data_IF_520802954229
#
_entry.id   IF_520802954229
#
_cell.length_a   1.000
_cell.length_b   1.000
_cell.length_c   1.000
_cell.angle_alpha   90.00
_cell.angle_beta   90.00
_cell.angle_gamma   90.00
#
_symmetry.space_group_name_H-M   'P 1'
#
loop_
_entity.id
_entity.type
_entity.pdbx_description
1 polymer ?
#
# COMPACT_ATOMS: atom_id res chain seq x y z
N UNK A 1 -59.31 22.52 41.61
CA UNK A 1 -59.38 21.54 43.05
C UNK A 1 -59.27 20.19 42.51
N UNK A 2 -58.29 19.00 41.88
CA UNK A 2 -57.07 18.42 42.80
C UNK A 2 -56.50 18.27 41.29
N UNK A 3 -55.17 19.16 41.18
CA UNK A 3 -53.93 17.78 40.38
C UNK A 3 -54.04 16.55 41.18
N UNK A 4 -53.53 15.72 40.15
CA UNK A 4 -52.62 14.79 40.58
C UNK A 4 -52.77 13.05 39.13
N UNK A 5 -51.37 12.90 38.86
CA UNK A 5 -50.74 11.73 38.81
C UNK A 5 -51.56 10.96 37.33
N UNK A 6 -50.73 11.46 36.12
CA UNK A 6 -50.53 10.58 34.74
C UNK A 6 -49.03 10.73 34.83
N UNK A 7 -48.64 10.07 35.46
CA UNK A 7 -46.88 10.07 35.36
C UNK A 7 -46.59 8.67 34.84
N UNK A 8 -45.44 8.28 34.64
CA UNK A 8 -44.24 7.44 35.01
C UNK A 8 -44.79 5.29 34.75
N UNK A 9 -45.15 5.32 33.31
CA UNK A 9 -44.69 3.76 33.06
C UNK A 9 -44.15 3.66 31.69
N UNK A 10 -43.38 4.64 31.20
CA UNK A 10 -42.72 4.33 29.85
C UNK A 10 -41.53 3.80 29.87
N UNK A 11 -41.28 2.70 30.02
CA UNK A 11 -40.56 1.32 29.92
C UNK A 11 -39.03 1.77 29.46
N UNK A 12 -38.33 2.25 30.78
CA UNK A 12 -36.77 2.61 29.83
C UNK A 12 -35.83 1.33 30.10
N UNK A 13 -35.92 0.27 30.89
CA UNK A 13 -35.16 -0.77 30.98
C UNK A 13 -34.88 -1.71 29.66
N UNK A 14 -36.15 -1.74 28.68
CA UNK A 14 -36.05 -2.81 27.80
C UNK A 14 -35.19 -1.98 26.53
N UNK A 15 -35.09 -0.65 26.44
CA UNK A 15 -34.35 0.03 25.28
C UNK A 15 -32.52 0.04 25.67
N UNK A 16 -32.35 -0.27 26.87
CA UNK A 16 -31.37 -0.08 27.28
C UNK A 16 -30.78 -1.21 27.23
N UNK A 17 -31.04 -2.78 27.52
CA UNK A 17 -31.11 -3.87 27.35
C UNK A 17 -30.41 -4.39 25.94
N UNK A 18 -31.30 -3.87 24.95
CA UNK A 18 -31.31 -3.75 23.05
C UNK A 18 -30.18 -3.17 23.07
N UNK A 19 -29.87 -1.96 22.76
CA UNK A 19 -28.20 -1.04 22.92
C UNK A 19 -27.04 -2.09 23.47
N UNK A 20 -26.83 -2.85 24.43
CA UNK A 20 -26.10 -3.88 24.90
C UNK A 20 -25.11 -4.94 24.08
N UNK A 21 -26.56 -5.51 23.54
CA UNK A 21 -26.13 -6.66 22.43
C UNK A 21 -25.62 -5.97 21.22
N UNK A 22 -25.21 -5.16 20.84
CA UNK A 22 -24.47 -4.70 19.41
C UNK A 22 -23.13 -4.36 19.36
N UNK A 23 -22.80 -4.75 20.95
CA UNK A 23 -21.29 -4.53 20.65
C UNK A 23 -20.45 -6.29 20.91
N UNK A 24 -21.08 -6.70 20.04
CA UNK A 24 -20.33 -8.19 19.83
C UNK A 24 -19.64 -7.74 18.90
N UNK A 25 -17.78 -7.54 19.23
CA UNK A 25 -17.24 -7.57 18.50
C UNK A 25 -17.05 -8.95 17.81
N UNK A 26 -17.32 -8.73 16.52
CA UNK A 26 -17.01 -9.88 15.69
C UNK A 26 -15.89 -10.11 15.88
N UNK A 27 -14.91 -10.77 16.08
CA UNK A 27 -13.36 -11.74 16.09
C UNK A 27 -12.99 -11.81 14.91
N UNK A 28 -12.55 -10.55 14.28
CA UNK A 28 -12.08 -10.41 12.82
C UNK A 28 -11.24 -11.96 12.94
N UNK A 29 -11.63 -13.23 11.92
CA UNK A 29 -11.08 -14.21 11.24
C UNK A 29 -9.82 -13.80 10.91
N UNK A 30 -8.94 -14.90 11.67
CA UNK A 30 -6.94 -14.99 10.36
C UNK A 30 -7.59 -15.03 9.32
N UNK A 31 -7.08 -14.00 7.92
CA UNK A 31 -8.13 -14.41 6.37
C UNK A 31 -6.74 -13.93 5.74
N UNK A 32 -5.78 -14.76 5.32
CA UNK A 32 -4.43 -14.81 3.87
C UNK A 32 -4.61 -13.57 3.04
N UNK A 33 -6.15 -13.86 2.57
CA UNK A 33 -6.43 -12.74 0.80
C UNK A 33 -6.66 -11.41 1.57
N UNK A 34 -7.09 -11.18 3.13
CA UNK A 34 -7.19 -9.82 3.78
C UNK A 34 -5.73 -9.59 3.87
N UNK A 35 -5.32 -10.24 4.61
CA UNK A 35 -3.50 -10.23 5.16
C UNK A 35 -2.74 -9.63 3.95
N UNK A 36 -2.75 -10.38 2.54
CA UNK A 36 -2.64 -9.91 1.54
C UNK A 36 -2.65 -8.41 1.23
N UNK A 37 -3.80 -7.76 0.78
CA UNK A 37 -4.37 -6.44 1.09
C UNK A 37 -3.76 -5.44 2.16
N UNK A 38 -3.61 -5.36 3.55
CA UNK A 38 -3.18 -5.26 4.20
C UNK A 38 -1.42 -5.21 3.85
N UNK A 39 -1.33 -6.19 3.83
CA UNK A 39 0.61 -5.75 3.63
C UNK A 39 0.82 -5.26 2.28
N UNK A 40 0.13 -5.08 1.11
CA UNK A 40 -0.19 -4.38 0.28
C UNK A 40 -0.08 -2.87 0.72
N UNK A 41 -0.80 -2.59 1.40
CA UNK A 41 -1.05 -0.86 1.46
C UNK A 41 -0.14 -0.37 2.37
N UNK A 42 0.04 -1.03 3.68
CA UNK A 42 0.95 -1.27 4.94
C UNK A 42 2.38 -1.51 4.95
N UNK A 43 3.06 -2.52 4.49
CA UNK A 43 4.79 -3.05 4.39
C UNK A 43 4.85 -2.99 3.04
N UNK A 44 4.55 -3.16 1.81
CA UNK A 44 5.14 -3.58 0.42
C UNK A 44 6.18 -2.70 0.45
N UNK A 45 5.56 -0.82 0.95
CA UNK A 45 6.53 0.21 0.47
C UNK A 45 7.92 -0.13 0.92
N UNK A 46 8.10 -0.96 1.70
CA UNK A 46 9.59 -1.05 2.41
C UNK A 46 9.79 -2.68 2.63
N UNK A 47 8.82 -3.63 2.38
CA UNK A 47 9.34 -4.88 2.78
C UNK A 47 9.13 -5.90 1.37
N UNK A 48 9.52 -6.64 1.43
CA UNK A 48 9.78 -8.00 0.38
C UNK A 48 9.55 -9.06 1.06
N UNK A 49 8.78 -10.64 0.45
CA UNK A 49 8.66 -11.77 1.03
C UNK A 49 10.28 -12.17 0.76
N UNK A 50 10.38 -11.95 -0.34
CA UNK A 50 11.70 -12.89 -0.81
C UNK A 50 13.09 -12.20 -0.58
N UNK A 51 13.29 -11.17 -0.66
CA UNK A 51 14.60 -10.03 -0.65
C UNK A 51 14.72 -9.37 0.18
N UNK A 52 15.62 -9.04 0.78
CA UNK A 52 16.55 -7.77 1.70
C UNK A 52 15.75 -6.26 0.61
N UNK A 53 15.13 -5.59 0.88
CA UNK A 53 14.79 -4.23 0.22
C UNK A 53 15.26 -2.78 1.29
N UNK A 54 14.33 -1.88 1.40
CA UNK A 54 14.50 -0.98 2.67
C UNK A 54 14.27 -1.52 4.21
N UNK A 55 13.65 -2.72 4.13
CA UNK A 55 14.09 -3.34 5.21
C UNK A 55 14.14 -4.81 5.12
N UNK A 56 14.11 -5.95 6.34
CA UNK A 56 13.97 -7.64 5.76
C UNK A 56 13.79 -8.13 4.82
N UNK A 57 13.74 -9.28 4.23
CA UNK A 57 13.26 -9.97 3.48
C UNK A 57 11.87 -10.62 4.34
N UNK A 58 10.61 -10.70 4.38
CA UNK A 58 9.71 -11.58 5.49
C UNK A 58 9.61 -13.05 5.57
N UNK A 59 9.99 -13.47 4.53
CA UNK A 59 9.86 -15.23 4.18
C UNK A 59 10.16 -15.92 5.31
N UNK A 60 9.65 -16.79 5.94
CA UNK A 60 10.10 -17.41 7.11
C UNK A 60 9.86 -16.39 8.02
N UNK A 61 9.30 -15.12 8.53
CA UNK A 61 9.40 -14.70 9.76
C UNK A 61 9.12 -15.15 10.91
N UNK A 62 7.41 -15.90 10.95
CA UNK A 62 6.96 -16.65 11.64
C UNK A 62 7.76 -18.13 12.42
N UNK A 63 8.98 -18.50 11.36
CA UNK A 63 10.06 -19.44 11.94
C UNK A 63 11.01 -18.78 12.81
N UNK A 64 11.41 -17.01 12.51
CA UNK A 64 12.31 -15.92 13.19
C UNK A 64 11.83 -16.04 14.55
N UNK A 65 10.88 -15.36 14.48
CA UNK A 65 10.21 -14.85 15.84
C UNK A 65 8.64 -15.58 15.77
N UNK A 66 8.35 -15.07 17.44
CA UNK A 66 7.64 -15.78 17.31
C UNK A 66 6.06 -14.73 17.60
N UNK A 67 5.14 -14.86 16.95
CA UNK A 67 3.73 -14.29 16.65
C UNK A 67 3.59 -12.95 17.69
N UNK A 68 4.05 -13.33 18.57
CA UNK A 68 3.45 -12.26 19.75
C UNK A 68 4.79 -10.95 19.46
N UNK A 69 5.99 -11.34 19.10
CA UNK A 69 6.98 -10.87 19.11
C UNK A 69 6.60 -9.72 18.40
N UNK A 70 6.32 -10.04 16.67
CA UNK A 70 6.24 -10.29 15.65
C UNK A 70 4.91 -8.75 16.04
N UNK A 71 3.79 -9.22 16.55
CA UNK A 71 3.20 -7.89 16.99
C UNK A 71 2.92 -7.04 17.52
N UNK A 72 4.01 -7.05 18.34
CA UNK A 72 4.56 -5.99 19.38
C UNK A 72 5.43 -5.10 18.48
N UNK A 73 6.52 -5.37 17.53
CA UNK A 73 7.57 -4.53 16.77
C UNK A 73 6.48 -4.09 15.71
N UNK A 74 5.56 -4.52 15.13
CA UNK A 74 4.32 -3.99 14.55
C UNK A 74 4.09 -2.86 14.73
N UNK A 75 3.34 -3.00 16.13
CA UNK A 75 2.79 -2.03 16.66
C UNK A 75 3.32 -1.02 17.69
N UNK A 76 4.85 -1.27 17.69
CA UNK A 76 6.11 -0.21 17.97
C UNK A 76 7.26 -0.03 18.29
N UNK A 77 7.85 -0.82 17.34
CA UNK A 77 9.07 -1.26 16.75
C UNK A 77 10.21 -0.21 17.17
N UNK A 78 10.04 0.82 17.53
CA UNK A 78 11.06 2.12 18.49
C UNK A 78 11.07 1.70 19.83
N UNK A 79 9.93 0.97 20.34
CA UNK A 79 9.49 0.91 21.62
C UNK A 79 10.69 -0.31 21.61
N UNK A 80 10.27 -1.29 21.43
CA UNK A 80 10.87 -2.71 21.07
C UNK A 80 12.71 -2.45 21.23
N UNK A 81 13.01 -1.85 20.62
CA UNK A 81 14.45 -1.53 20.09
C UNK A 81 14.86 -0.63 21.35
N UNK A 82 14.08 0.35 21.92
CA UNK A 82 14.60 0.88 23.11
C UNK A 82 14.66 0.20 24.49
N UNK A 83 13.75 -0.88 24.34
CA UNK A 83 13.82 -1.85 25.19
C UNK A 83 15.15 -2.67 25.66
N UNK A 84 15.93 -2.39 25.02
CA UNK A 84 17.07 -3.32 24.69
C UNK A 84 16.99 -5.09 23.94
N UNK A 85 15.86 -4.92 23.61
CA UNK A 85 15.69 -6.21 22.51
C UNK A 85 16.90 -6.40 21.79
N UNK A 86 17.95 -7.31 21.84
CA UNK A 86 19.02 -7.83 21.22
C UNK A 86 18.83 -7.95 19.80
N UNK A 87 17.81 -8.59 19.23
CA UNK A 87 16.94 -8.99 18.12
C UNK A 87 17.09 -7.53 17.00
N UNK A 88 16.13 -6.78 18.22
CA UNK A 88 15.35 -5.68 17.33
C UNK A 88 17.12 -4.83 17.03
N UNK A 89 17.10 -4.67 17.85
CA UNK A 89 18.91 -3.46 17.97
C UNK A 89 19.63 -3.72 16.81
N UNK A 90 19.95 -5.28 17.00
CA UNK A 90 20.59 -6.24 15.79
C UNK A 90 19.74 -5.66 14.24
N UNK A 91 18.84 -6.04 14.61
CA UNK A 91 17.77 -5.49 12.84
C UNK A 91 18.53 -4.11 12.10
N UNK A 92 17.43 -3.39 13.29
CA UNK A 92 17.84 -2.43 13.47
C UNK A 92 19.36 -0.95 12.77
N UNK A 93 20.13 -1.79 13.51
CA UNK A 93 21.42 -1.67 13.12
C UNK A 93 21.90 -1.40 11.23
N UNK A 94 21.60 -3.21 11.05
CA UNK A 94 21.46 -3.82 10.12
C UNK A 94 21.37 -2.92 8.74
N UNK A 95 20.18 -2.34 9.24
CA UNK A 95 19.28 -1.58 8.08
C UNK A 95 19.20 -0.47 8.14
N UNK A 96 20.47 0.18 8.68
CA UNK A 96 21.02 1.24 8.83
C UNK A 96 20.48 2.75 9.66
N UNK A 97 19.44 1.85 10.73
CA UNK A 97 18.81 2.81 11.62
C UNK A 97 17.60 3.11 11.34
N UNK A 98 17.06 2.56 9.96
CA UNK A 98 15.93 2.90 8.95
C UNK A 98 14.36 3.14 10.14
N UNK A 99 13.58 3.67 10.20
CA UNK A 99 12.54 3.54 11.30
C UNK A 99 11.34 3.22 10.68
N UNK A 100 11.15 1.80 11.37
CA UNK A 100 10.06 1.28 10.52
C UNK A 100 8.64 2.13 11.18
N UNK A 101 7.55 2.36 10.32
CA UNK A 101 6.69 3.11 11.49
C UNK A 101 5.99 2.36 11.76
N UNK A 102 5.13 2.75 13.19
CA UNK A 102 4.47 2.35 13.96
C UNK A 102 2.85 1.87 13.41
N UNK A 103 2.39 0.99 13.80
CA UNK A 103 1.23 0.75 13.27
C UNK A 103 0.30 0.37 14.34
N UNK A 104 -0.48 1.15 15.02
CA UNK A 104 -1.26 0.80 16.90
C UNK A 104 -2.41 0.53 16.41
N UNK A 105 -2.88 0.99 15.11
CA UNK A 105 -4.22 1.11 14.43
C UNK A 105 -4.65 -0.70 13.72
N UNK A 106 -3.48 -1.34 13.65
CA UNK A 106 -3.81 -2.82 13.60
C UNK A 106 -4.23 -3.58 14.18
N UNK A 107 -4.96 -4.26 14.50
CA UNK A 107 -5.40 -5.41 15.21
C UNK A 107 -4.46 -7.00 15.27
N UNK A 108 -4.41 -7.37 16.47
CA UNK A 108 -4.31 -8.71 16.23
C UNK A 108 -4.38 -9.23 15.40
N UNK A 109 -5.52 -9.40 15.04
CA UNK A 109 -5.85 -10.27 13.86
C UNK A 109 -5.90 -9.96 12.85
N UNK A 110 -5.45 -8.41 12.21
CA UNK A 110 -4.92 -8.14 11.18
C UNK A 110 -3.69 -8.26 10.83
N UNK A 111 -2.46 -8.32 12.14
CA UNK A 111 -1.27 -8.68 11.70
C UNK A 111 -0.93 -9.66 11.84
N UNK A 112 -2.17 -11.01 12.44
CA UNK A 112 -1.77 -12.36 11.69
C UNK A 112 -2.64 -12.69 10.78
N UNK A 113 -3.15 -11.91 10.21
CA UNK A 113 -3.78 -12.01 8.84
C UNK A 113 -2.66 -12.20 7.63
N UNK A 114 -1.84 -10.94 7.96
CA UNK A 114 -0.66 -10.32 7.20
C UNK A 114 0.33 -11.51 7.20
N UNK A 115 0.73 -12.18 8.71
CA UNK A 115 1.56 -13.02 8.58
C UNK A 115 1.35 -14.28 8.02
N UNK A 116 -0.38 -14.61 8.42
CA UNK A 116 -0.49 -15.92 7.30
C UNK A 116 -0.62 -15.60 5.49
N UNK A 117 -0.78 -14.49 5.14
CA UNK A 117 -0.38 -14.00 3.87
C UNK A 117 1.40 -14.41 3.62
N UNK A 118 2.17 -13.65 4.42
CA UNK A 118 3.51 -14.01 4.38
C UNK A 118 3.92 -15.47 4.20
N UNK A 119 3.48 -15.99 5.06
CA UNK A 119 3.40 -17.62 4.93
C UNK A 119 2.91 -18.20 3.55
N UNK A 120 1.52 -18.03 3.34
CA UNK A 120 1.38 -18.64 1.99
C UNK A 120 2.27 -18.14 0.57
N UNK A 121 2.61 -16.96 0.83
CA UNK A 121 3.31 -16.28 -0.01
C UNK A 121 4.79 -17.02 -0.20
N UNK A 122 5.26 -17.05 1.15
CA UNK A 122 6.47 -17.67 1.22
C UNK A 122 6.86 -19.38 0.70
N UNK A 123 5.79 -19.85 0.67
CA UNK A 123 5.65 -21.15 0.50
C UNK A 123 5.18 -21.66 -1.45
N UNK A 124 4.25 -20.38 -1.80
CA UNK A 124 4.38 -20.15 -3.37
C UNK A 124 5.72 -19.82 -3.90
N UNK A 125 6.14 -19.15 -3.49
CA UNK A 125 7.43 -18.37 -4.01
C UNK A 125 8.51 -19.67 -4.55
N UNK A 126 8.37 -20.74 -3.05
CA UNK A 126 9.38 -22.35 -2.66
C UNK A 126 8.94 -23.13 -4.22
N UNK A 127 7.42 -23.27 -4.00
CA UNK A 127 7.19 -24.23 -5.05
C UNK A 127 6.89 -23.79 -6.64
N UNK A 128 7.32 -22.07 -6.88
CA UNK A 128 7.33 -21.94 -8.01
C UNK A 128 8.46 -22.79 -8.47
N UNK A 129 8.73 -22.94 -9.84
CA UNK A 129 10.28 -23.29 -10.52
C UNK A 129 10.58 -22.15 -10.72
N UNK A 130 11.96 -22.41 -10.20
CA UNK A 130 12.97 -21.09 -10.01
C UNK A 130 12.48 -20.44 -11.24
N UNK A 131 11.76 -18.79 -10.88
CA UNK A 131 11.74 -18.01 -11.73
C UNK A 131 12.67 -17.96 -12.09
N UNK A 132 13.50 -17.40 -13.58
CA UNK A 132 14.87 -17.55 -14.01
C UNK A 132 15.15 -16.12 -13.07
N UNK A 133 16.22 -16.08 -12.41
CA UNK A 133 16.79 -15.21 -11.69
C UNK A 133 16.42 -14.37 -12.48
N UNK A 134 15.80 -12.71 -11.73
CA UNK A 134 15.64 -12.00 -13.04
C UNK A 134 14.85 -11.81 -13.97
N UNK A 135 13.56 -11.45 -14.27
CA UNK A 135 13.16 -10.61 -15.33
C UNK A 135 14.08 -9.33 -15.78
N UNK A 136 15.78 -9.62 -16.02
CA UNK A 136 16.35 -8.38 -16.35
C UNK A 136 16.50 -8.79 -17.63
N UNK A 137 15.62 -9.62 -18.58
CA UNK A 137 15.20 -10.30 -20.23
C UNK A 137 14.40 -9.15 -20.49
N UNK A 138 14.76 -8.00 -21.45
CA UNK A 138 14.43 -7.52 -22.32
C UNK A 138 13.46 -8.43 -23.35
N UNK A 139 12.95 -9.48 -23.02
CA UNK A 139 12.05 -10.35 -23.82
C UNK A 139 10.65 -10.32 -23.77
N UNK A 140 9.55 -9.78 -24.47
CA UNK A 140 8.41 -9.92 -24.49
C UNK A 140 8.01 -10.98 -24.13
N UNK A 141 6.99 -11.78 -23.14
CA UNK A 141 5.84 -12.18 -22.34
C UNK A 141 5.41 -13.28 -23.68
N UNK A 142 5.99 -14.47 -24.13
CA UNK A 142 5.57 -15.21 -25.02
C UNK A 142 4.41 -16.07 -25.13
N UNK A 143 3.33 -15.98 -23.89
CA UNK A 143 2.20 -16.55 -23.52
C UNK A 143 1.08 -15.96 -24.36
N UNK A 144 -0.46 -16.68 -23.86
CA UNK A 144 -1.32 -16.02 -24.13
C UNK A 144 -1.85 -15.86 -22.86
N UNK A 145 -2.33 -14.35 -23.01
CA UNK A 145 -2.30 -13.34 -21.70
C UNK A 145 -3.55 -13.87 -21.58
N UNK A 146 -4.03 -13.51 -20.13
CA UNK A 146 -5.54 -13.68 -19.85
C UNK A 146 -6.22 -11.91 -19.76
N UNK A 147 -7.18 -12.44 -20.22
CA UNK A 147 -7.73 -10.64 -20.46
C UNK A 147 -7.54 -9.74 -19.58
N UNK A 148 -7.62 -10.29 -18.42
CA UNK A 148 -7.19 -8.96 -17.05
C UNK A 148 -5.78 -8.44 -17.09
N UNK A 149 -4.94 -9.56 -17.93
CA UNK A 149 -3.77 -8.76 -17.50
C UNK A 149 -3.89 -8.03 -19.20
N UNK A 150 -4.49 -8.26 -20.12
CA UNK A 150 -4.72 -7.74 -21.09
C UNK A 150 -5.04 -6.22 -20.85
N UNK A 151 -5.86 -5.96 -20.07
CA UNK A 151 -6.52 -4.50 -19.75
C UNK A 151 -6.19 -3.83 -18.96
N UNK A 152 -4.91 -4.67 -17.92
CA UNK A 152 -4.09 -4.20 -17.07
C UNK A 152 -2.87 -3.76 -17.20
N UNK A 153 -2.37 -4.46 -18.19
CA UNK A 153 -0.65 -3.75 -18.84
C UNK A 153 -1.60 -3.52 -20.15
N UNK A 154 -2.57 -2.86 -20.85
CA UNK A 154 -2.61 -2.47 -22.46
C UNK A 154 -1.77 -3.35 -23.30
N UNK A 155 -2.28 -4.29 -23.57
CA UNK A 155 -1.15 -5.29 -24.51
C UNK A 155 -1.75 -5.18 -25.77
N UNK A 156 -0.85 -3.95 -26.56
CA UNK A 156 -0.99 -4.00 -27.87
C UNK A 156 0.02 -5.12 -28.35
N UNK A 157 -0.94 -6.04 -29.27
CA UNK A 157 0.13 -7.37 -29.59
C UNK A 157 1.36 -7.40 -30.65
N UNK A 158 2.38 -7.37 -29.96
CA UNK A 158 3.39 -7.71 -30.57
C UNK A 158 4.41 -6.33 -30.64
N UNK A 159 4.27 -5.32 -29.60
CA UNK A 159 5.66 -4.49 -29.33
C UNK A 159 5.94 -4.18 -27.64
N UNK A 160 5.60 -5.09 -26.36
CA UNK A 160 5.98 -4.84 -25.24
C UNK A 160 6.92 -4.39 -24.85
N UNK A 161 7.64 -3.22 -24.85
CA UNK A 161 8.77 -2.49 -24.38
C UNK A 161 8.45 -2.19 -23.35
N UNK A 162 9.57 -2.58 -21.91
CA UNK A 162 8.85 -1.62 -20.97
C UNK A 162 9.16 -0.38 -20.74
N UNK A 163 8.53 0.62 -20.42
CA UNK A 163 8.79 2.27 -20.12
C UNK A 163 10.52 2.15 -19.56
N UNK A 164 11.20 2.39 -20.49
CA UNK A 164 12.77 2.39 -20.33
C UNK A 164 13.42 3.63 -20.30
N UNK A 165 13.02 4.52 -19.35
CA UNK A 165 13.44 6.13 -19.75
C UNK A 165 14.92 6.26 -20.12
N UNK A 166 15.81 5.13 -20.41
CA UNK A 166 17.27 5.54 -20.97
C UNK A 166 16.58 5.60 -22.70
N UNK A 167 15.45 5.05 -23.21
CA UNK A 167 15.45 4.84 -24.39
C UNK A 167 15.32 6.46 -25.29
N UNK A 168 16.00 6.13 -26.31
CA UNK A 168 16.35 7.56 -26.83
C UNK A 168 15.05 8.18 -27.27
N UNK A 169 14.09 7.46 -27.60
CA UNK A 169 12.58 7.85 -28.55
C UNK A 169 11.68 8.28 -27.36
N UNK A 170 11.58 7.31 -26.25
CA UNK A 170 10.78 7.59 -24.96
C UNK A 170 11.10 9.52 -24.95
N UNK A 171 12.80 9.50 -24.20
CA UNK A 171 13.29 10.65 -23.84
C UNK A 171 12.92 11.79 -24.54
N UNK A 172 13.09 11.54 -26.32
CA UNK A 172 12.78 12.57 -27.17
C UNK A 172 10.98 13.05 -27.13
N UNK A 173 10.11 11.81 -26.75
CA UNK A 173 8.57 12.00 -26.94
C UNK A 173 8.49 12.97 -25.70
N UNK A 174 9.02 12.81 -24.37
CA UNK A 174 8.62 13.38 -23.26
C UNK A 174 9.11 15.10 -23.46
N UNK A 175 10.55 15.37 -23.87
CA UNK A 175 10.83 16.11 -24.31
C UNK A 175 10.22 16.84 -25.24
N UNK A 176 9.80 16.61 -26.35
CA UNK A 176 8.90 17.07 -27.11
C UNK A 176 7.08 17.50 -26.69
N UNK A 177 6.61 16.83 -25.89
CA UNK A 177 5.37 17.07 -24.96
C UNK A 177 5.69 18.11 -24.40
N UNK A 178 6.62 18.40 -23.58
CA UNK A 178 7.62 19.36 -22.42
C UNK A 178 7.62 21.06 -23.49
N UNK A 179 7.95 20.92 -24.76
CA UNK A 179 8.12 21.68 -25.42
C UNK A 179 7.19 22.15 -26.17
N UNK A 180 6.57 21.62 -26.70
CA UNK A 180 4.92 21.36 -27.26
C UNK A 180 4.59 22.68 -25.97
N UNK A 181 4.27 22.06 -24.89
CA UNK A 181 3.42 22.89 -23.56
C UNK A 181 4.03 23.71 -23.00
N UNK A 182 5.19 24.01 -23.37
CA UNK A 182 5.92 25.65 -23.21
C UNK A 182 5.36 26.48 -24.18
N UNK A 183 5.44 26.08 -25.41
CA UNK A 183 5.78 27.18 -26.79
C UNK A 183 4.08 27.11 -26.89
N UNK A 184 3.39 26.59 -26.31
CA UNK A 184 1.95 26.24 -26.04
C UNK A 184 1.50 27.70 -25.13
N UNK A 185 2.00 27.36 -23.97
CA UNK A 185 1.77 28.84 -22.78
C UNK A 185 2.37 30.28 -23.47
N UNK A 186 3.67 30.26 -24.29
CA UNK A 186 4.37 31.11 -24.82
C UNK A 186 3.15 31.94 -25.75
N UNK A 187 2.65 30.64 -26.63
CA UNK A 187 1.72 31.41 -27.27
C UNK A 187 0.56 32.28 -27.19
N UNK A 188 0.06 31.75 -25.63
CA UNK A 188 -0.87 32.49 -24.88
C UNK A 188 -0.78 33.48 -24.33
N UNK A 189 0.62 33.96 -23.71
CA UNK A 189 1.25 34.89 -22.75
C UNK A 189 1.03 36.11 -24.23
N UNK A 190 1.65 35.59 -25.42
CA UNK A 190 1.66 36.69 -26.22
C UNK A 190 0.61 37.25 -27.09
N UNK A 191 -0.42 36.39 -27.29
CA UNK A 191 -1.80 36.61 -27.50
C UNK A 191 -2.39 37.64 -26.41
N UNK A 192 -1.98 37.84 -25.15
CA UNK A 192 -2.73 37.80 -23.99
C UNK A 192 -2.33 39.76 -24.45
N UNK A 193 -0.99 39.55 -23.82
CA UNK A 193 -0.08 40.79 -24.73
C UNK A 193 -0.44 41.82 -25.93
N UNK A 194 -0.82 41.11 -26.76
CA UNK A 194 -1.50 41.75 -28.25
C UNK A 194 -2.45 42.54 -27.80
N UNK A 195 -3.88 41.57 -27.31
CA UNK A 195 -4.93 41.70 -27.26
C UNK A 195 -4.98 43.03 -25.79
N UNK A 196 -4.40 42.57 -25.28
CA UNK A 196 -3.85 44.16 -24.07
C UNK A 196 -3.95 45.33 -24.79
N UNK A 197 -2.33 45.55 -25.62
CA UNK A 197 -2.31 46.36 -26.73
C UNK A 197 -3.43 47.18 -27.67
N UNK A 198 -4.00 45.94 -28.25
CA UNK A 198 -4.73 46.65 -28.84
C UNK A 198 -5.95 46.99 -28.33
N UNK A 199 -6.75 46.35 -27.24
CA UNK A 199 -7.35 47.36 -26.63
C UNK A 199 -7.25 48.78 -26.11
N UNK A 200 -5.78 48.62 -25.61
CA UNK A 200 -5.04 50.34 -24.84
C UNK A 200 -5.29 50.81 -26.32
N UNK A 201 -5.05 50.68 -27.67
CA UNK A 201 -4.88 51.41 -28.83
C UNK A 201 -6.12 52.30 -29.04
N UNK A 202 -7.40 51.37 -29.09
CA UNK A 202 -8.91 51.80 -29.10
C UNK A 202 -9.20 52.91 -28.14
N UNK A 203 -8.63 53.23 -27.13
CA UNK A 203 -8.97 53.54 -26.04
C UNK A 203 -8.66 55.25 -26.11
#
# INVERSE_FOLDING_TARGET
MKRRFLKEHFTPACIGLLLLLMFNKADAQVDATYGKQLFTIRCAACHSVAKDVTGPALRDVDKRHTEDWIIKFVHGSQSVIKSGDTIAVKLFEKFNKTIMPNHPDLSNNDIKSIIAYIKEEGIRLAVLPAVPKALDDDKPYSGKSSPLHQLIYLDIPGEHRPLNFRDPFIAVSLVGVIISLVLFLLLIVKTYDILEKYKQSKE
#
